data_IF_817706472595
#
_entry.id   IF_817706472595
#
_cell.length_a   1.000
_cell.length_b   1.000
_cell.length_c   1.000
_cell.angle_alpha   90.00
_cell.angle_beta   90.00
_cell.angle_gamma   90.00
#
_symmetry.space_group_name_H-M   'P 1'
#
loop_
_entity.id
_entity.type
_entity.pdbx_description
1 polymer ?
#
# COMPACT_ATOMS: atom_id res chain seq x y z
N UNK A 1 17.51 -81.87 11.21
CA UNK A 1 16.12 -81.34 11.89
C UNK A 1 16.24 -79.92 12.90
N UNK A 2 16.46 -80.98 14.00
CA UNK A 2 15.85 -79.89 14.72
C UNK A 2 16.58 -78.46 14.28
N UNK A 3 18.14 -78.46 14.29
CA UNK A 3 18.79 -76.92 14.33
C UNK A 3 17.84 -75.67 13.24
N UNK A 4 17.34 -76.38 11.96
CA UNK A 4 16.83 -75.56 11.37
C UNK A 4 15.60 -75.21 11.53
N UNK A 5 14.54 -75.35 12.52
CA UNK A 5 13.33 -75.79 13.43
C UNK A 5 13.70 -74.54 14.53
N UNK A 6 14.78 -74.61 15.01
CA UNK A 6 15.20 -73.68 16.16
C UNK A 6 15.22 -72.52 15.67
N UNK A 7 16.40 -72.04 14.43
CA UNK A 7 16.79 -71.14 13.39
C UNK A 7 15.25 -70.71 12.73
N UNK A 8 14.41 -71.09 12.57
CA UNK A 8 13.23 -70.84 11.99
C UNK A 8 12.37 -69.70 12.94
N UNK A 9 12.57 -70.18 14.40
CA UNK A 9 11.66 -69.83 15.11
C UNK A 9 11.90 -68.90 15.48
N UNK A 10 13.64 -68.39 15.87
CA UNK A 10 14.08 -67.57 16.17
C UNK A 10 14.16 -66.48 15.36
N UNK A 11 14.20 -66.81 13.89
CA UNK A 11 13.95 -65.74 13.08
C UNK A 11 12.53 -65.06 12.72
N UNK A 12 11.42 -65.78 13.37
CA UNK A 12 9.91 -65.75 13.32
C UNK A 12 9.77 -64.23 14.60
N UNK A 13 10.40 -64.97 16.01
CA UNK A 13 10.73 -63.99 16.71
C UNK A 13 11.20 -63.10 16.84
N UNK A 14 12.14 -62.55 15.44
CA UNK A 14 13.05 -61.37 15.73
C UNK A 14 12.33 -60.52 14.63
N UNK A 15 11.11 -61.08 13.37
CA UNK A 15 10.25 -60.29 12.77
C UNK A 15 8.92 -59.81 13.61
N UNK A 16 8.52 -60.82 14.36
CA UNK A 16 7.91 -60.15 15.28
C UNK A 16 8.00 -59.31 16.05
N UNK A 17 9.23 -58.74 16.93
CA UNK A 17 9.73 -58.00 17.34
C UNK A 17 10.08 -56.47 16.52
N UNK A 18 10.24 -57.00 15.10
CA UNK A 18 10.24 -55.67 14.06
C UNK A 18 9.10 -55.04 13.72
N UNK A 19 7.84 -56.06 13.97
CA UNK A 19 6.58 -55.72 13.57
C UNK A 19 6.26 -54.77 14.96
N UNK A 20 6.49 -55.08 16.36
CA UNK A 20 5.73 -54.60 17.17
C UNK A 20 6.85 -53.33 17.70
N UNK A 21 7.87 -53.00 17.09
CA UNK A 21 8.56 -51.35 17.29
C UNK A 21 8.04 -50.48 15.95
N UNK A 22 7.66 -51.24 14.97
CA UNK A 22 7.15 -50.10 13.79
C UNK A 22 5.84 -49.71 13.86
N UNK A 23 4.89 -50.75 14.96
CA UNK A 23 3.18 -50.19 15.49
C UNK A 23 3.74 -49.16 16.41
N UNK A 24 5.00 -49.24 17.56
CA UNK A 24 5.13 -48.34 18.49
C UNK A 24 5.73 -47.02 18.13
N UNK A 25 6.15 -47.08 17.17
CA UNK A 25 6.86 -45.93 16.11
C UNK A 25 6.01 -45.37 15.58
N UNK A 26 5.00 -46.51 14.69
CA UNK A 26 3.50 -45.54 14.15
C UNK A 26 3.00 -44.89 15.43
N UNK A 27 2.46 -45.37 16.24
CA UNK A 27 1.62 -44.74 17.67
C UNK A 27 2.23 -43.46 17.88
N UNK A 28 3.59 -43.42 18.40
CA UNK A 28 4.46 -42.39 18.30
C UNK A 28 4.37 -41.02 17.13
N UNK A 29 4.49 -41.64 16.11
CA UNK A 29 4.16 -40.64 14.94
C UNK A 29 2.63 -39.64 15.24
N UNK A 30 1.78 -40.90 15.01
CA UNK A 30 0.49 -39.94 15.72
C UNK A 30 0.12 -39.15 16.90
N UNK A 31 0.66 -39.53 17.90
CA UNK A 31 0.24 -38.91 19.13
C UNK A 31 1.59 -37.64 18.52
N UNK A 32 2.84 -37.53 17.84
CA UNK A 32 3.61 -36.31 17.83
C UNK A 32 2.87 -35.76 16.29
N UNK A 33 2.12 -35.88 15.76
CA UNK A 33 1.25 -35.02 14.89
C UNK A 33 0.11 -34.60 15.38
N UNK A 34 -0.51 -35.38 16.46
CA UNK A 34 -1.47 -34.96 17.55
C UNK A 34 -0.75 -33.85 18.19
N UNK A 35 0.00 -33.50 18.53
CA UNK A 35 0.94 -32.75 19.69
C UNK A 35 1.33 -31.24 18.64
N UNK A 36 2.04 -31.53 17.60
CA UNK A 36 2.33 -30.55 16.54
C UNK A 36 1.37 -29.89 15.93
N UNK A 37 0.14 -30.52 16.12
CA UNK A 37 -1.16 -30.08 15.86
C UNK A 37 -1.85 -28.75 16.59
N UNK A 38 -0.67 -28.19 17.42
CA UNK A 38 -1.18 -27.18 18.10
C UNK A 38 -0.76 -25.82 17.72
N UNK A 39 0.40 -25.79 16.97
CA UNK A 39 0.68 -24.72 16.47
C UNK A 39 0.62 -24.22 15.08
N UNK A 40 -0.23 -24.78 14.75
CA UNK A 40 -0.43 -23.96 13.14
C UNK A 40 -2.50 -23.30 13.41
N UNK A 41 -2.54 -22.62 12.88
CA UNK A 41 -3.72 -21.46 12.90
C UNK A 41 -4.81 -22.67 12.79
N UNK A 42 -6.24 -23.10 13.00
CA UNK A 42 -6.98 -23.70 12.47
C UNK A 42 -7.73 -23.37 11.86
N UNK A 43 -8.84 -23.86 10.99
CA UNK A 43 -9.69 -22.97 10.34
C UNK A 43 -10.61 -22.19 10.89
N UNK A 44 -10.81 -22.79 12.19
CA UNK A 44 -11.68 -22.17 13.04
C UNK A 44 -10.78 -20.86 13.69
N UNK A 45 -9.77 -20.44 13.55
CA UNK A 45 -9.01 -19.54 14.11
C UNK A 45 -9.27 -18.48 12.75
N UNK A 46 -8.63 -19.06 11.67
CA UNK A 46 -9.23 -18.32 10.21
C UNK A 46 -10.74 -17.72 9.66
N UNK A 47 -11.46 -18.66 10.46
CA UNK A 47 -12.47 -17.90 9.99
C UNK A 47 -13.39 -16.74 11.44
N UNK A 48 -12.99 -16.75 12.73
CA UNK A 48 -12.74 -15.57 13.60
C UNK A 48 -12.03 -14.63 13.03
N UNK A 49 -10.99 -14.55 12.26
CA UNK A 49 -9.99 -13.59 12.19
C UNK A 49 -11.04 -12.79 10.92
N UNK A 50 -11.02 -13.49 9.92
CA UNK A 50 -11.93 -13.25 8.71
C UNK A 50 -13.35 -12.69 8.80
N UNK A 51 -14.13 -12.93 10.05
CA UNK A 51 -15.22 -12.06 10.57
C UNK A 51 -14.78 -10.83 11.30
N UNK A 52 -13.58 -11.12 12.16
CA UNK A 52 -13.02 -9.60 12.34
C UNK A 52 -12.48 -8.94 11.61
N UNK A 53 -11.90 -9.28 10.73
CA UNK A 53 -11.48 -8.20 9.60
C UNK A 53 -12.99 -7.28 8.59
N UNK A 54 -13.51 -8.15 8.65
CA UNK A 54 -15.13 -8.09 7.82
C UNK A 54 -16.00 -6.54 8.83
N UNK A 55 -15.72 -7.08 10.26
CA UNK A 55 -16.05 -6.03 10.87
C UNK A 55 -15.43 -4.73 10.82
N UNK A 56 -14.10 -5.23 11.12
CA UNK A 56 -13.16 -3.41 11.37
C UNK A 56 -13.08 -2.85 9.88
N UNK A 57 -13.80 -3.46 8.88
CA UNK A 57 -13.88 -3.05 7.58
C UNK A 57 -15.12 -1.97 7.42
N UNK A 58 -16.01 -2.78 7.95
CA UNK A 58 -17.66 -2.06 8.09
C UNK A 58 -17.53 -0.64 8.72
N UNK A 59 -16.57 -0.71 10.11
CA UNK A 59 -16.39 0.63 11.08
C UNK A 59 -15.64 1.47 10.14
N UNK A 60 -15.23 1.08 10.07
CA UNK A 60 -14.16 2.16 8.98
C UNK A 60 -14.43 3.00 7.55
N UNK A 61 -15.79 2.00 6.81
CA UNK A 61 -16.11 2.68 6.01
C UNK A 61 -17.37 3.53 6.44
N UNK A 62 -18.00 3.17 7.73
CA UNK A 62 -19.75 4.08 8.21
C UNK A 62 -18.51 4.94 8.91
N UNK A 63 -17.34 5.33 9.49
CA UNK A 63 -16.33 6.33 9.99
C UNK A 63 -16.37 7.16 9.15
N UNK A 64 -15.42 6.88 7.76
CA UNK A 64 -15.26 7.37 6.93
C UNK A 64 -16.53 8.93 6.19
N UNK A 65 -17.84 7.48 6.08
CA UNK A 65 -19.00 8.76 5.50
C UNK A 65 -19.67 9.62 6.56
N UNK A 66 -19.37 9.89 7.85
CA UNK A 66 -19.20 10.44 8.87
C UNK A 66 -18.57 11.79 8.94
N UNK A 67 -17.39 11.50 8.74
CA UNK A 67 -16.32 12.12 8.04
C UNK A 67 -16.22 12.98 7.25
N UNK A 68 -16.82 12.52 6.25
CA UNK A 68 -16.98 13.27 4.72
C UNK A 68 -18.41 14.22 4.66
N UNK A 69 -19.43 13.54 5.59
CA UNK A 69 -20.53 14.53 6.32
C UNK A 69 -19.99 15.64 6.84
N UNK A 70 -19.39 15.48 8.14
CA UNK A 70 -18.91 16.38 9.38
C UNK A 70 -18.33 17.79 8.17
N UNK A 71 -17.38 16.80 7.38
CA UNK A 71 -16.51 18.16 6.50
C UNK A 71 -17.16 19.06 5.47
N UNK A 72 -18.69 17.94 4.79
CA UNK A 72 -19.78 18.90 4.40
C UNK A 72 -20.42 20.22 4.91
N UNK A 73 -20.59 19.66 6.30
CA UNK A 73 -21.58 20.84 6.94
C UNK A 73 -20.34 21.84 7.43
N UNK A 74 -19.12 21.30 8.16
CA UNK A 74 -18.19 22.71 8.39
C UNK A 74 -17.95 23.61 7.45
N UNK A 75 -18.09 22.57 5.96
CA UNK A 75 -18.05 23.87 4.34
C UNK A 75 -18.86 24.52 4.26
N UNK A 76 -20.03 23.97 4.64
CA UNK A 76 -21.40 24.76 4.63
C UNK A 76 -21.54 26.08 5.50
N UNK A 77 -21.20 25.80 6.58
CA UNK A 77 -20.77 26.79 7.42
C UNK A 77 -20.24 27.94 7.22
N UNK A 78 -18.73 27.66 6.75
CA UNK A 78 -17.94 28.30 6.35
C UNK A 78 -17.86 29.31 4.99
N UNK A 79 -18.78 28.20 4.06
CA UNK A 79 -19.65 29.18 2.99
C UNK A 79 -20.37 30.23 3.34
N UNK A 80 -21.20 30.52 4.47
CA UNK A 80 -22.25 31.01 5.13
C UNK A 80 -21.56 32.27 4.64
N UNK A 81 -22.28 33.75 3.57
CA UNK A 81 -21.29 34.79 2.96
C UNK A 81 -21.34 35.77 4.29
N UNK A 82 -20.49 36.18 4.05
CA UNK A 82 -19.73 37.64 4.88
C UNK A 82 -20.79 38.35 4.24
N UNK A 83 -21.33 39.62 5.46
CA UNK A 83 -22.42 40.51 4.57
C UNK A 83 -21.72 41.66 3.52
N UNK A 84 -22.71 41.43 2.30
CA UNK A 84 -22.03 42.54 1.14
C UNK A 84 -21.65 43.42 1.62
N UNK A 85 -20.32 43.93 1.19
CA UNK A 85 -20.09 45.50 0.64
C UNK A 85 -20.46 46.30 -0.63
N UNK A 86 -21.11 47.15 -0.41
CA UNK A 86 -21.79 47.74 -1.43
C UNK A 86 -21.23 47.47 -3.00
N UNK A 87 -22.23 47.87 -3.99
CA UNK A 87 -21.66 47.62 -5.37
C UNK A 87 -21.06 49.14 -5.57
N UNK A 88 -19.97 48.77 -6.27
CA UNK A 88 -19.39 50.12 -6.74
C UNK A 88 -19.91 50.00 -8.94
N UNK A 89 -20.27 50.79 -9.34
CA UNK A 89 -20.24 50.95 -10.34
C UNK A 89 -19.09 51.13 -11.69
N UNK A 90 -19.17 50.37 -13.16
CA UNK A 90 -17.72 50.24 -13.89
C UNK A 90 -17.54 51.28 -14.46
N UNK A 91 -16.53 51.32 -14.61
CA UNK A 91 -15.66 52.35 -15.41
C UNK A 91 -14.98 51.68 -16.48
N UNK A 92 -14.74 52.07 -18.16
CA UNK A 92 -14.40 51.06 -18.70
C UNK A 92 -13.12 51.97 -19.42
N UNK A 93 -12.22 50.75 -19.66
CA UNK A 93 -10.87 50.83 -20.81
C UNK A 93 -9.66 52.27 -20.59
N UNK A 94 -8.64 51.32 -20.78
CA UNK A 94 -7.40 52.14 -21.46
C UNK A 94 -5.96 50.89 -21.45
N UNK A 95 -6.16 50.46 -22.54
CA UNK A 95 -5.27 49.70 -23.39
C UNK A 95 -3.65 50.45 -23.66
N UNK A 96 -2.40 49.09 -23.44
CA UNK A 96 -1.32 48.99 -23.97
C UNK A 96 -0.17 49.85 -23.22
N UNK A 97 0.59 48.63 -23.00
CA UNK A 97 2.39 48.78 -23.34
C UNK A 97 3.17 48.75 -22.13
N UNK A 98 3.85 48.06 -22.47
CA UNK A 98 5.68 48.13 -21.66
C UNK A 98 6.19 48.48 -20.50
N UNK A 99 6.49 48.35 -20.21
CA UNK A 99 7.85 47.09 -20.63
C UNK A 99 8.49 45.99 -19.31
N UNK A 100 8.78 44.84 -19.82
CA UNK A 100 9.47 43.56 -18.77
C UNK A 100 11.21 44.45 -18.40
N UNK A 101 11.18 43.94 -17.36
CA UNK A 101 12.93 43.57 -17.70
C UNK A 101 13.23 41.87 -17.11
N UNK A 102 14.10 41.41 -18.05
CA UNK A 102 14.91 40.44 -17.52
C UNK A 102 16.55 41.12 -18.00
N UNK A 103 17.75 40.49 -17.77
CA UNK A 103 18.14 39.27 -17.01
C UNK A 103 19.73 39.47 -16.48
N UNK A 104 19.98 38.40 -15.29
CA UNK A 104 21.02 37.80 -14.89
C UNK A 104 20.70 36.69 -13.93
N UNK A 105 20.81 35.92 -14.97
CA UNK A 105 22.15 34.77 -15.30
C UNK A 105 23.18 34.28 -14.00
N UNK A 106 23.18 33.15 -14.18
CA UNK A 106 24.34 31.94 -13.72
C UNK A 106 23.88 30.52 -13.87
N UNK A 107 23.63 29.85 -14.70
CA UNK A 107 23.98 29.33 -15.67
C UNK A 107 24.82 27.78 -14.87
N UNK A 108 24.66 27.14 -15.52
CA UNK A 108 24.97 25.84 -15.51
C UNK A 108 24.09 24.89 -16.49
N UNK A 109 25.09 24.50 -17.58
CA UNK A 109 24.52 23.99 -19.07
C UNK A 109 24.74 22.55 -18.26
N UNK A 110 24.02 21.34 -19.10
CA UNK A 110 23.68 20.38 -19.84
C UNK A 110 22.87 19.81 -20.15
N UNK A 111 22.15 19.25 -21.24
CA UNK A 111 21.85 18.08 -21.72
C UNK A 111 20.57 17.46 -21.93
N UNK A 112 19.80 17.34 -22.63
CA UNK A 112 18.81 16.24 -23.39
C UNK A 112 17.83 16.08 -22.46
N UNK A 113 16.50 15.93 -22.71
CA UNK A 113 15.61 15.40 -21.99
C UNK A 113 14.32 16.07 -22.27
N UNK A 114 13.34 16.00 -23.59
CA UNK A 114 12.05 16.34 -22.87
C UNK A 114 11.46 15.48 -22.20
N UNK A 115 11.17 15.44 -21.20
CA UNK A 115 11.00 14.68 -19.60
C UNK A 115 9.36 15.17 -19.79
N UNK A 116 8.52 14.48 -20.72
CA UNK A 116 7.10 14.44 -19.97
C UNK A 116 6.83 14.21 -18.66
N UNK A 117 6.14 14.69 -18.13
CA UNK A 117 5.95 14.60 -16.90
C UNK A 117 4.69 15.39 -16.33
N UNK A 118 3.86 14.89 -15.38
CA UNK A 118 2.69 14.84 -14.72
C UNK A 118 2.88 15.92 -13.30
N UNK A 119 2.04 17.22 -13.82
CA UNK A 119 1.80 17.78 -12.49
C UNK A 119 0.80 17.64 -11.53
N UNK A 120 1.30 16.75 -10.31
CA UNK A 120 -0.24 16.55 -9.12
C UNK A 120 0.21 17.45 -8.41
N UNK A 121 -1.19 17.50 -7.79
CA UNK A 121 -1.82 18.38 -6.28
C UNK A 121 -2.01 17.51 -5.62
N UNK A 122 -0.87 17.28 -4.78
CA UNK A 122 -1.69 16.73 -3.45
C UNK A 122 -3.06 16.93 -2.99
N UNK A 123 -3.55 15.76 -2.61
CA UNK A 123 -5.17 15.42 -2.16
C UNK A 123 -5.08 14.77 -0.48
N UNK A 124 -5.88 15.15 -0.06
CA UNK A 124 -5.85 15.10 1.88
C UNK A 124 -5.90 13.66 1.34
N UNK A 125 -5.30 12.79 2.25
CA UNK A 125 -5.16 11.42 2.16
C UNK A 125 -4.20 10.86 1.56
N UNK A 126 -3.46 12.02 0.27
CA UNK A 126 -2.75 11.09 -0.55
C UNK A 126 -1.39 10.84 0.45
N UNK A 127 -0.72 9.55 -0.32
CA UNK A 127 0.69 9.15 -0.26
C UNK A 127 1.37 8.97 -1.27
N UNK A 128 2.72 9.14 -1.09
CA UNK A 128 3.82 9.26 -2.14
C UNK A 128 3.87 8.35 -2.62
N UNK A 129 3.62 7.17 -2.37
CA UNK A 129 3.35 5.70 -2.78
C UNK A 129 1.95 5.44 -3.20
N UNK A 130 0.99 5.73 -2.82
CA UNK A 130 -0.44 5.98 -3.17
C UNK A 130 -0.01 6.54 -4.66
N UNK A 131 0.18 7.58 -4.77
CA UNK A 131 0.26 8.67 -5.67
C UNK A 131 0.97 7.71 -7.47
N UNK A 132 2.32 7.48 -6.95
CA UNK A 132 3.05 6.63 -7.78
C UNK A 132 2.17 5.46 -8.43
N UNK A 133 1.75 4.83 -7.55
CA UNK A 133 1.01 3.23 -8.04
C UNK A 133 -0.32 3.98 -8.61
N UNK A 134 -0.98 4.57 -8.09
CA UNK A 134 -1.75 5.16 -9.32
C UNK A 134 -1.65 5.80 -10.72
N UNK A 135 -0.60 6.15 -10.75
CA UNK A 135 0.08 6.75 -12.20
C UNK A 135 0.49 5.47 -12.67
N UNK A 136 1.50 4.49 -12.00
CA UNK A 136 1.75 3.19 -12.71
C UNK A 136 0.17 2.53 -13.36
N UNK A 137 -0.74 2.58 -12.45
CA UNK A 137 -1.94 1.26 -12.85
C UNK A 137 -2.90 2.65 -14.31
N UNK A 138 -2.10 3.93 -14.62
CA UNK A 138 -2.45 4.22 -15.50
C UNK A 138 -1.82 4.73 -16.94
N UNK A 139 -0.79 3.30 -16.78
CA UNK A 139 0.43 3.23 -17.64
C UNK A 139 1.94 3.81 -17.38
N UNK A 140 2.08 4.88 -16.49
CA UNK A 140 3.23 6.14 -16.29
C UNK A 140 3.88 4.80 -15.89
N UNK A 141 5.09 4.48 -16.59
CA UNK A 141 6.60 3.50 -15.19
C UNK A 141 7.04 4.26 -14.46
N UNK A 142 6.37 4.89 -13.25
CA UNK A 142 6.90 6.10 -12.62
C UNK A 142 7.52 5.57 -11.19
N UNK A 143 8.86 5.65 -10.37
CA UNK A 143 8.79 5.29 -9.34
C UNK A 143 9.47 5.70 -8.14
N UNK A 144 8.75 5.80 -6.60
CA UNK A 144 9.10 6.94 -5.92
C UNK A 144 10.29 7.50 -5.69
N UNK A 145 11.64 6.96 -5.96
CA UNK A 145 13.17 7.56 -6.07
C UNK A 145 12.39 8.41 -7.71
N UNK A 146 12.32 8.41 -8.31
CA UNK A 146 12.63 8.75 -9.73
C UNK A 146 11.40 10.20 -9.22
N UNK A 147 10.36 10.29 -8.63
CA UNK A 147 9.34 11.27 -8.35
C UNK A 147 10.65 11.97 -6.88
N UNK A 148 10.99 11.44 -6.29
CA UNK A 148 12.08 12.06 -5.40
C UNK A 148 13.25 12.64 -6.17
N UNK A 149 14.02 12.44 -7.14
CA UNK A 149 15.01 13.10 -7.48
C UNK A 149 14.37 14.08 -8.45
N UNK A 150 13.13 14.12 -9.71
CA UNK A 150 12.23 15.33 -9.70
C UNK A 150 12.07 16.42 -9.06
N UNK A 151 11.80 16.06 -7.34
CA UNK A 151 11.21 17.14 -6.68
C UNK A 151 12.29 17.42 -5.74
N UNK A 152 13.37 17.86 -5.62
CA UNK A 152 14.41 18.12 -4.59
C UNK A 152 13.63 18.47 -3.34
N UNK A 153 13.76 18.38 -2.26
CA UNK A 153 13.36 18.85 -1.23
C UNK A 153 11.75 17.94 -0.80
N UNK A 154 11.13 17.52 -1.31
CA UNK A 154 9.96 16.45 -1.35
C UNK A 154 10.09 15.78 -0.20
N UNK A 155 9.54 15.69 1.19
CA UNK A 155 9.76 14.63 1.88
C UNK A 155 8.31 12.88 1.89
N UNK A 156 8.77 12.12 1.60
CA UNK A 156 7.91 10.70 1.39
C UNK A 156 6.84 11.02 2.54
N UNK A 157 7.28 11.33 3.70
CA UNK A 157 6.50 11.15 4.96
C UNK A 157 6.03 12.17 5.19
N UNK A 158 6.15 13.48 4.65
CA UNK A 158 5.55 14.35 4.79
C UNK A 158 4.84 15.48 3.62
N UNK A 159 3.99 14.39 3.00
CA UNK A 159 3.41 15.52 1.78
C UNK A 159 2.32 16.07 2.49
N UNK A 160 2.66 17.60 1.58
CA UNK A 160 1.46 18.89 2.48
C UNK A 160 0.52 18.71 1.77
N UNK A 161 -1.16 18.86 1.80
CA UNK A 161 -2.23 18.89 0.87
C UNK A 161 -2.26 20.68 0.03
N UNK A 162 -2.15 20.36 -1.05
CA UNK A 162 -2.08 21.32 -2.24
C UNK A 162 -0.72 21.62 -2.73
N UNK A 163 0.21 20.90 -2.17
CA UNK A 163 1.58 20.67 -2.45
C UNK A 163 1.49 20.35 -4.19
N UNK A 164 2.25 21.15 -5.16
CA UNK A 164 2.82 20.55 -6.11
C UNK A 164 3.98 19.98 -6.31
N UNK A 165 3.81 18.66 -7.26
CA UNK A 165 4.28 17.82 -7.43
C UNK A 165 4.51 17.01 -9.05
N UNK A 166 5.95 17.08 -9.13
CA UNK A 166 7.02 16.70 -10.76
C UNK A 166 6.60 15.52 -11.04
N UNK A 167 5.53 14.53 -11.72
CA UNK A 167 5.41 13.47 -11.63
C UNK A 167 6.17 12.76 -12.81
N UNK A 168 7.57 12.54 -13.04
CA UNK A 168 8.33 12.83 -14.22
C UNK A 168 7.54 11.25 -14.74
N UNK A 169 7.11 11.75 -16.14
CA UNK A 169 6.65 9.89 -17.40
C UNK A 169 7.88 9.62 -17.89
N UNK A 170 8.31 9.07 -17.61
CA UNK A 170 9.72 8.28 -18.46
C UNK A 170 8.61 7.60 -19.34
N UNK A 171 8.38 8.50 -20.83
CA UNK A 171 8.36 7.51 -21.85
C UNK A 171 8.79 6.23 -22.78
N UNK A 172 8.22 5.21 -22.78
CA UNK A 172 8.96 3.97 -23.03
C UNK A 172 9.25 4.29 -24.59
N UNK A 173 10.93 3.99 -24.78
CA UNK A 173 11.37 3.98 -25.92
C UNK A 173 10.70 2.38 -26.41
#
# INVERSE_FOLDING_TARGET
MEGNIRDLLAAQAETQKRIATLVQELDQLREQIRSNHGDWATQSDVRRLTAALEEVDRKRREDYEKIHQELRNLAKVLASPAPTPRPATPTPAERETRRRPTPSTGAGEAGGGVETGYEYVVKPGDTLSAIVQAYREQGVNVTVTQVLKANPGLNPNRLLVGQKIFIPAPQEQ
#
